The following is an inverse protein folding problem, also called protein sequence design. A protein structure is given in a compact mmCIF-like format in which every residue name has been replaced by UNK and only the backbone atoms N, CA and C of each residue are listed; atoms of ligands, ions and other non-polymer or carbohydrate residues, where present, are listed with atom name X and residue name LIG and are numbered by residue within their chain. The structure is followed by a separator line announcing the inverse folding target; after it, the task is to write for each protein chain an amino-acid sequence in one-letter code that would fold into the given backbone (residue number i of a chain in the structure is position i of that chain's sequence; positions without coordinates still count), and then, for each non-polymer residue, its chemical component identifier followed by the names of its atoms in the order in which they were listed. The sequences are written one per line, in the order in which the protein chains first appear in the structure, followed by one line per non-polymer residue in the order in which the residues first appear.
data_IF_189390738081
#
_entry.id   IF_189390738081
#
_cell.length_a   1.000
_cell.length_b   1.000
_cell.length_c   1.000
_cell.angle_alpha   90.00
_cell.angle_beta   90.00
_cell.angle_gamma   90.00
#
_symmetry.space_group_name_H-M   'P 1'
#
loop_
_entity.id
_entity.type
_entity.pdbx_description
1 polymer ?
#
# COMPACT_ATOMS: atom_id res chain seq x y z
N UNK A 1 20.30 4.95 6.90
CA UNK A 1 20.44 5.13 6.27
C UNK A 1 19.07 5.72 5.50
N UNK A 2 18.17 6.69 5.48
CA UNK A 2 17.15 6.77 4.43
C UNK A 2 17.21 6.36 3.01
N UNK A 3 16.37 5.63 2.52
CA UNK A 3 16.23 4.90 1.37
C UNK A 3 15.96 6.18 0.46
N UNK A 4 16.21 6.62 -0.44
CA UNK A 4 15.95 8.00 -1.39
C UNK A 4 15.91 7.26 -2.75
N UNK A 5 14.92 7.01 -3.41
CA UNK A 5 14.38 6.23 -4.45
C UNK A 5 14.34 7.39 -5.33
N UNK A 6 14.30 8.27 -6.51
CA UNK A 6 13.79 9.00 -7.25
C UNK A 6 13.27 8.45 -8.62
N UNK A 7 11.85 8.31 -8.36
CA UNK A 7 10.70 7.75 -9.09
C UNK A 7 10.28 8.81 -9.77
N UNK A 8 9.89 8.45 -11.51
CA UNK A 8 9.07 9.77 -11.87
C UNK A 8 7.77 9.59 -11.90
N UNK A 9 6.92 10.66 -11.51
CA UNK A 9 5.32 10.47 -11.66
C UNK A 9 5.05 9.56 -12.54
N UNK A 10 4.29 8.72 -12.49
CA UNK A 10 3.10 7.77 -13.61
C UNK A 10 2.85 9.26 -14.24
N UNK A 11 2.66 8.81 -15.70
CA UNK A 11 2.11 10.04 -16.52
C UNK A 11 1.38 9.32 -17.38
N UNK A 12 0.70 8.10 -17.16
CA UNK A 12 0.23 7.56 -17.93
C UNK A 12 1.00 5.76 -18.73
N UNK A 13 0.57 5.54 -19.69
CA UNK A 13 0.81 4.10 -20.43
C UNK A 13 2.63 4.28 -20.88
N UNK A 14 2.92 5.70 -21.53
CA UNK A 14 4.34 5.83 -21.67
C UNK A 14 5.39 5.23 -21.17
N UNK A 15 5.16 5.64 -19.33
CA UNK A 15 6.11 5.48 -18.44
C UNK A 15 5.80 3.84 -17.55
N UNK A 16 4.74 3.88 -17.67
CA UNK A 16 3.56 2.52 -16.68
C UNK A 16 5.17 1.50 -16.14
N UNK A 17 5.32 1.23 -17.16
CA UNK A 17 5.88 -0.09 -16.95
C UNK A 17 7.42 -0.15 -16.03
N UNK A 18 8.38 1.19 -16.20
CA UNK A 18 9.26 1.18 -15.87
C UNK A 18 8.87 2.10 -14.00
N UNK A 19 7.58 2.85 -14.15
CA UNK A 19 7.22 2.92 -12.57
C UNK A 19 6.91 1.96 -12.11
N UNK A 20 6.12 1.04 -12.73
CA UNK A 20 5.63 -0.05 -11.89
C UNK A 20 6.57 -1.17 -11.36
N UNK A 21 7.60 -0.88 -12.02
CA UNK A 21 8.65 -1.81 -11.23
C UNK A 21 9.78 -1.21 -10.44
N UNK A 22 9.46 0.16 -10.75
CA UNK A 22 10.56 0.99 -9.65
C UNK A 22 9.42 0.68 -7.90
N UNK A 23 8.24 1.27 -8.01
CA UNK A 23 6.90 1.07 -7.29
C UNK A 23 7.30 -0.26 -6.31
N UNK A 24 7.40 -1.34 -7.01
CA UNK A 24 7.36 -2.48 -6.48
C UNK A 24 8.76 -3.03 -5.84
N UNK A 25 9.36 -2.55 -6.42
CA UNK A 25 10.65 -2.46 -5.60
C UNK A 25 11.10 -1.60 -4.37
N UNK A 26 10.27 -0.44 -4.69
CA UNK A 26 10.67 0.51 -3.24
C UNK A 26 9.38 0.02 -2.09
N UNK A 27 8.11 -0.53 -2.43
CA UNK A 27 7.26 -1.58 -1.68
C UNK A 27 7.98 -2.69 -0.78
N UNK A 28 8.51 -3.52 -1.77
CA UNK A 28 9.15 -4.60 -0.93
C UNK A 28 10.58 -4.34 -0.14
N UNK A 29 11.16 -3.33 -0.75
CA UNK A 29 12.28 -2.40 0.63
C UNK A 29 11.51 -1.82 1.75
N UNK A 30 10.01 -1.16 1.95
CA UNK A 30 9.41 -1.28 3.32
C UNK A 30 8.76 -2.08 3.44
N UNK A 31 8.70 -3.65 2.85
CA UNK A 31 8.08 -4.37 3.60
C UNK A 31 6.89 -4.42 3.56
N UNK A 32 5.85 -3.40 2.54
CA UNK A 32 4.60 -3.31 2.23
C UNK A 32 3.98 -3.91 1.32
N UNK A 33 4.85 -4.67 0.40
CA UNK A 33 4.15 -5.19 -1.02
C UNK A 33 3.25 -6.55 -0.66
N UNK A 34 3.32 -7.03 -0.18
CA UNK A 34 1.90 -7.79 0.61
C UNK A 34 0.53 -7.18 0.33
N UNK A 35 0.89 -6.18 1.40
CA UNK A 35 -0.79 -5.27 1.68
C UNK A 35 -1.07 -4.93 0.45
N UNK A 36 -0.47 -4.66 -0.78
CA UNK A 36 -0.79 -3.75 -2.16
C UNK A 36 -1.25 -5.04 -2.77
N UNK A 37 -0.86 -6.34 -2.78
CA UNK A 37 -1.15 -7.46 -3.40
C UNK A 37 -2.19 -8.35 -2.55
N UNK A 38 -2.66 -7.25 -1.67
CA UNK A 38 -3.50 -8.63 -1.02
C UNK A 38 -3.39 -9.75 -0.37
N UNK A 39 -2.31 -9.95 -0.34
CA UNK A 39 -1.61 -11.05 0.43
C UNK A 39 -1.67 -11.14 1.78
N UNK A 40 -1.72 -10.13 2.58
CA UNK A 40 -1.46 -10.00 3.98
C UNK A 40 -3.33 -9.24 4.02
N UNK A 41 -4.30 -9.24 4.53
CA UNK A 41 -5.47 -8.87 4.96
C UNK A 41 -5.36 -8.12 6.56
N UNK A 42 -6.33 -6.86 6.58
CA UNK A 42 -6.60 -6.17 7.86
C UNK A 42 -6.65 -7.48 8.94
N UNK A 43 -6.33 -7.86 10.14
CA UNK A 43 -6.53 -8.98 10.86
C UNK A 43 -8.05 -8.95 10.98
N UNK A 44 -8.79 -9.93 11.62
CA UNK A 44 -10.44 -9.80 12.17
C UNK A 44 -10.29 -10.34 13.53
N UNK A 45 -11.16 -9.77 14.70
CA UNK A 45 -10.86 -10.14 15.74
C UNK A 45 -12.43 -11.00 16.01
N UNK A 46 -11.79 -12.28 16.23
CA UNK A 46 -12.97 -13.71 16.80
C UNK A 46 -14.19 -12.98 17.70
N UNK A 47 -15.43 -13.66 17.40
CA UNK A 47 -16.25 -12.93 17.66
C UNK A 47 -16.54 -13.46 19.46
N UNK A 48 -15.80 -14.23 19.62
CA UNK A 48 -15.70 -14.80 20.87
C UNK A 48 -13.84 -14.65 21.36
N UNK A 49 -13.57 -13.42 21.37
CA UNK A 49 -12.01 -13.44 21.81
C UNK A 49 -11.81 -13.67 23.46
N UNK A 50 -10.48 -13.72 23.87
CA UNK A 50 -9.88 -13.79 24.93
C UNK A 50 -9.09 -12.42 25.11
N UNK A 51 -9.00 -11.68 26.47
CA UNK A 51 -8.63 -10.37 26.42
C UNK A 51 -7.18 -10.37 26.13
N UNK A 52 -6.23 -11.47 26.05
CA UNK A 52 -5.23 -11.81 25.29
C UNK A 52 -5.32 -11.58 23.86
N UNK A 53 -6.10 -12.26 23.27
CA UNK A 53 -6.64 -12.28 22.03
C UNK A 53 -6.81 -10.66 21.05
N UNK A 54 -7.54 -10.02 22.00
CA UNK A 54 -8.11 -8.82 22.10
C UNK A 54 -6.32 -7.96 21.90
N UNK A 55 -6.22 -7.79 22.45
CA UNK A 55 -5.00 -7.06 23.10
C UNK A 55 -3.73 -7.36 21.58
N UNK A 56 -3.76 -8.59 21.11
CA UNK A 56 -2.77 -8.89 19.92
C UNK A 56 -3.58 -8.12 18.76
N UNK A 57 -4.64 -8.80 18.88
CA UNK A 57 -5.74 -8.40 17.62
C UNK A 57 -5.18 -6.80 17.27
N UNK A 58 -5.47 -5.66 18.43
CA UNK A 58 -5.42 -4.34 18.43
C UNK A 58 -3.80 -4.22 18.17
N UNK A 59 -2.88 -4.44 18.42
CA UNK A 59 -1.77 -4.54 18.37
C UNK A 59 -1.41 -5.16 16.73
N UNK A 60 -1.57 -6.20 15.86
CA UNK A 60 -1.12 -6.32 14.89
C UNK A 60 -2.55 -5.63 13.79
N UNK A 61 -3.64 -4.81 14.11
CA UNK A 61 -4.15 -3.86 13.41
C UNK A 61 -3.90 -2.80 13.66
N UNK A 62 -3.41 -2.05 14.14
CA UNK A 62 -2.65 -0.91 14.02
C UNK A 62 -1.08 -1.65 13.51
N UNK A 63 -0.39 -2.29 13.49
CA UNK A 63 0.66 -2.41 12.43
C UNK A 63 0.21 -2.55 11.27
N UNK A 64 -1.23 -3.30 10.94
CA UNK A 64 -1.95 -3.29 9.34
C UNK A 64 -2.03 -1.55 8.96
N UNK A 65 -2.55 -1.15 10.10
CA UNK A 65 -3.02 0.51 9.47
C UNK A 65 -1.74 1.20 9.03
N UNK A 66 -0.78 1.14 9.61
CA UNK A 66 0.48 1.82 9.49
C UNK A 66 1.15 1.39 8.40
N UNK A 67 0.97 0.19 7.84
CA UNK A 67 1.76 -0.54 6.79
C UNK A 67 1.18 0.10 5.33
N UNK A 68 -0.32 -0.43 5.16
CA UNK A 68 -1.82 0.11 4.28
C UNK A 68 -1.14 1.51 4.20
N UNK A 69 -1.16 2.41 5.16
CA UNK A 69 -1.10 4.01 4.66
C UNK A 69 0.42 4.36 4.00
N UNK A 70 1.38 3.11 4.78
CA UNK A 70 2.81 3.47 3.73
C UNK A 70 2.50 2.96 2.37
N UNK A 71 2.07 2.11 2.42
CA UNK A 71 2.08 1.37 0.64
C UNK A 71 1.70 2.83 0.17
N UNK A 72 -0.34 2.94 0.96
CA UNK A 72 -0.97 4.32 -0.59
C UNK A 72 -0.20 5.40 -0.45
N UNK A 73 0.68 6.39 0.61
CA UNK A 73 1.61 7.23 0.64
C UNK A 73 2.68 7.09 -0.97
N UNK A 74 3.30 5.47 -0.85
CA UNK A 74 4.34 5.14 -1.44
C UNK A 74 3.86 5.40 -3.36
N UNK A 75 2.05 5.14 -3.28
CA UNK A 75 1.89 4.80 -4.37
C UNK A 75 1.25 6.08 -5.04
N UNK A 76 0.60 6.89 -4.20
CA UNK A 76 -0.40 8.03 -4.37
C UNK A 76 0.69 9.34 -4.48
N UNK A 77 2.08 9.37 -4.02
CA UNK A 77 3.20 10.25 -3.68
C UNK A 77 4.04 9.92 -5.24
N UNK A 78 3.92 8.86 -5.70
CA UNK A 78 4.64 8.68 -7.01
C UNK A 78 3.62 9.09 -8.16
N UNK A 79 2.49 9.25 -7.64
CA UNK A 79 1.22 9.74 -9.43
C UNK A 79 1.68 11.12 -9.14
N UNK A 80 1.04 11.41 -10.52
CA UNK A 80 0.84 12.65 -11.30
C UNK A 80 -0.64 12.73 -10.75
N UNK A 81 -1.19 14.74 -10.66
CA UNK A 81 -2.42 14.28 -10.01
C UNK A 81 -3.37 14.09 -10.51
N UNK A 82 -3.69 13.93 -12.12
CA UNK A 82 -4.31 12.99 -12.47
C UNK A 82 -5.03 11.38 -12.09
N UNK A 83 -3.51 10.61 -11.60
CA UNK A 83 -3.69 9.26 -11.53
C UNK A 83 -4.05 9.71 -9.72
N UNK A 84 -3.00 10.87 -9.01
CA UNK A 84 -3.77 10.34 -7.78
C UNK A 84 -5.56 10.54 -7.59
N UNK A 85 -5.69 11.74 -8.24
CA UNK A 85 -7.58 11.82 -8.33
C UNK A 85 -7.87 11.18 -8.74
N UNK A 86 -7.65 9.99 -9.78
CA UNK A 86 -8.44 8.45 -10.15
C UNK A 86 -8.57 7.42 -9.41
N UNK A 87 -7.57 7.96 -8.15
CA UNK A 87 -7.29 6.53 -6.61
C UNK A 87 -8.02 7.50 -5.51
N UNK A 88 -8.65 8.52 -5.62
CA UNK A 88 -9.32 9.43 -4.52
C UNK A 88 -10.38 8.56 -4.03
N UNK A 89 -10.93 7.48 -4.36
CA UNK A 89 -12.33 6.70 -3.74
C UNK A 89 -11.56 5.38 -3.32
N UNK A 90 -9.89 5.52 -2.98
CA UNK A 90 -9.25 3.85 -2.36
C UNK A 90 -9.28 4.18 -1.15
N UNK A 91 -9.89 3.42 -0.64
CA UNK A 91 -9.76 3.81 0.84
C UNK A 91 -8.03 2.79 1.71
N UNK A 92 -7.88 1.57 0.86
CA UNK A 92 -7.03 1.02 0.84
C UNK A 92 -5.24 0.59 -0.40
N UNK A 93 -4.22 0.37 0.32
CA UNK A 93 -3.35 0.68 -0.57
C UNK A 93 -3.44 -0.51 -1.75
N UNK A 94 -4.26 -1.90 -1.37
CA UNK A 94 -4.64 -2.78 -2.29
C UNK A 94 -6.00 -2.02 -3.25
N UNK A 95 -6.52 -1.21 -3.29
CA UNK A 95 -7.36 -0.81 -3.87
C UNK A 95 -6.49 0.46 -4.76
N UNK A 96 -5.52 0.98 -4.59
CA UNK A 96 -4.72 1.99 -4.93
C UNK A 96 -4.51 1.18 -5.98
N UNK A 97 -3.35 -0.21 -5.67
CA UNK A 97 -2.57 -0.79 -6.67
C UNK A 97 -3.27 -1.75 -7.81
N UNK A 98 -5.14 -1.61 -7.48
CA UNK A 98 -5.88 -2.03 -8.27
C UNK A 98 -5.86 -1.41 -9.21
N UNK A 99 -5.84 0.13 -9.44
CA UNK A 99 -6.47 1.10 -10.37
C UNK A 99 -5.12 1.53 -10.81
N UNK A 100 -4.23 1.63 -10.32
CA UNK A 100 -2.77 2.42 -10.58
C UNK A 100 -1.88 1.36 -10.92
N UNK A 101 -1.80 0.52 -10.59
CA UNK A 101 -0.47 -0.64 -10.87
C UNK A 101 -1.04 -1.98 -11.76
N UNK A 102 -3.00 -2.23 -11.77
CA UNK A 102 -3.65 -3.32 -12.04
C UNK A 102 -2.59 -4.47 -11.27
N UNK A 103 -2.68 -4.46 -10.20
CA UNK A 103 -2.25 -5.43 -9.11
C UNK A 103 -3.34 -5.73 -8.56
#
# INVERSE_FOLDING_TARGET
MEFKAHIEKLVGAANWSKWKRQIELLLRHHDVHDVVCGDRECPRLPAEASAEAIAAYEKAQKAFIKDDSLAQLILVGNMDDSNAELTSVCNTAKSVGKVAVGI
#
